data_IF_269535833100
#
_entry.id   IF_269535833100
#
_cell.length_a   1.000
_cell.length_b   1.000
_cell.length_c   1.000
_cell.angle_alpha   90.00
_cell.angle_beta   90.00
_cell.angle_gamma   90.00
#
_symmetry.space_group_name_H-M   'P 1'
#
loop_
_entity.id
_entity.type
_entity.pdbx_description
1 polymer ?
#
# COMPACT_ATOMS: atom_id res chain seq x y z
N UNK A 1 12.62 2.03 -16.04
CA UNK A 1 12.46 1.45 -14.36
C UNK A 1 12.58 2.64 -13.15
N UNK A 2 13.78 3.30 -13.44
CA UNK A 2 13.20 4.62 -12.43
C UNK A 2 12.26 5.50 -12.04
N UNK A 3 11.62 5.53 -13.32
CA UNK A 3 10.52 6.52 -13.29
C UNK A 3 9.60 5.39 -12.54
N UNK A 4 9.13 4.29 -12.48
CA UNK A 4 8.37 3.26 -11.95
C UNK A 4 8.11 3.45 -10.72
N UNK A 5 9.72 3.67 -10.15
CA UNK A 5 9.70 3.22 -8.62
C UNK A 5 9.86 4.63 -8.22
N UNK A 6 10.04 5.41 -8.59
CA UNK A 6 9.74 7.15 -8.20
C UNK A 6 8.15 7.34 -8.02
N UNK A 7 7.59 7.29 -8.53
CA UNK A 7 6.12 6.93 -8.71
C UNK A 7 5.53 6.08 -8.09
N UNK A 8 5.90 4.58 -8.03
CA UNK A 8 4.76 3.99 -6.78
C UNK A 8 5.54 4.26 -5.12
N UNK A 9 7.05 5.19 -5.45
CA UNK A 9 6.90 5.87 -3.81
C UNK A 9 6.09 7.25 -3.54
N UNK A 10 6.00 7.85 -4.73
CA UNK A 10 5.27 9.14 -4.73
C UNK A 10 3.68 8.43 -3.86
N UNK A 11 3.29 7.95 -4.77
CA UNK A 11 1.63 7.31 -4.36
C UNK A 11 1.73 6.54 -3.20
N UNK A 12 2.79 6.22 -2.68
CA UNK A 12 2.50 5.19 -1.20
C UNK A 12 3.10 6.65 0.05
N UNK A 13 3.66 7.69 -0.44
CA UNK A 13 3.81 8.50 0.19
C UNK A 13 2.67 9.47 0.77
N UNK A 14 2.03 9.43 -0.69
CA UNK A 14 0.59 10.28 -0.10
C UNK A 14 -0.80 9.38 0.25
N UNK A 15 -0.77 8.03 0.38
CA UNK A 15 -1.36 7.28 1.17
C UNK A 15 -0.92 7.67 2.71
N UNK A 16 0.51 7.20 3.01
CA UNK A 16 0.95 7.47 4.56
C UNK A 16 0.12 9.14 5.13
N UNK A 17 0.25 9.95 4.22
CA UNK A 17 -0.08 10.99 4.40
C UNK A 17 -1.38 11.61 4.75
N UNK A 18 -2.17 10.94 4.06
CA UNK A 18 -3.62 10.80 4.27
C UNK A 18 -4.10 10.19 5.52
N UNK A 19 -3.48 8.92 5.50
CA UNK A 19 -3.76 8.01 6.57
C UNK A 19 -3.34 9.19 7.85
N UNK A 20 -1.70 9.82 7.76
CA UNK A 20 -1.48 10.72 9.42
C UNK A 20 -3.06 11.93 9.36
N UNK A 21 -3.03 12.75 8.23
CA UNK A 21 -4.50 13.51 8.27
C UNK A 21 -5.75 12.69 8.89
N UNK A 22 -6.18 11.40 8.66
CA UNK A 22 -7.25 10.84 9.29
C UNK A 22 -7.27 10.11 10.37
N UNK A 23 -5.89 10.97 11.43
CA UNK A 23 -5.55 10.61 12.52
C UNK A 23 -5.05 8.09 12.41
N UNK A 24 -4.99 7.65 11.86
CA UNK A 24 -4.87 6.59 11.09
C UNK A 24 -3.56 6.48 11.19
N UNK A 25 -2.91 5.26 12.39
CA UNK A 25 -1.58 4.99 12.62
C UNK A 25 -1.69 3.02 12.61
N UNK A 26 -0.89 2.36 11.69
CA UNK A 26 -0.70 1.22 11.68
C UNK A 26 0.84 1.16 12.23
N UNK A 27 0.86 -0.08 13.77
CA UNK A 27 1.73 0.01 14.59
C UNK A 27 1.74 -1.12 14.31
N UNK A 28 3.24 -1.70 13.56
CA UNK A 28 3.79 -3.54 13.24
C UNK A 28 3.36 -4.07 12.26
N UNK A 29 4.11 -4.35 11.55
CA UNK A 29 4.17 -5.93 10.66
C UNK A 29 4.94 -7.17 11.44
N UNK A 30 3.49 -7.86 11.67
CA UNK A 30 4.16 -9.16 12.20
C UNK A 30 3.89 -10.11 11.44
N UNK A 31 5.23 -10.53 10.67
CA UNK A 31 4.46 -11.60 9.87
C UNK A 31 4.65 -12.88 10.61
N UNK A 32 3.61 -13.79 10.69
CA UNK A 32 3.57 -15.29 11.05
C UNK A 32 2.66 -15.72 9.91
N UNK A 33 3.30 -17.03 9.70
CA UNK A 33 2.50 -18.28 8.83
C UNK A 33 2.40 -17.50 7.47
N UNK A 34 2.90 -16.74 6.49
CA UNK A 34 2.39 -16.04 5.70
C UNK A 34 1.21 -15.03 5.71
N UNK A 35 0.54 -14.98 6.61
CA UNK A 35 0.24 -13.95 7.24
C UNK A 35 0.83 -12.22 7.70
N UNK A 36 0.75 -11.14 7.21
CA UNK A 36 0.94 -10.48 7.57
C UNK A 36 -0.15 -9.32 8.28
N UNK A 37 0.28 -9.60 10.13
CA UNK A 37 -0.61 -9.02 10.98
C UNK A 37 -0.27 -7.26 10.90
N UNK A 38 -1.39 -6.91 11.08
CA UNK A 38 -0.82 -4.85 10.85
C UNK A 38 -1.83 -5.14 11.90
N UNK A 39 -1.36 -4.46 13.02
CA UNK A 39 -2.45 -3.52 13.99
C UNK A 39 -2.78 -1.91 13.63
N UNK A 40 -4.04 -1.23 13.56
CA UNK A 40 -4.56 -0.28 12.87
C UNK A 40 -5.06 0.51 14.21
N UNK A 41 -4.60 1.44 14.44
CA UNK A 41 -5.36 2.83 15.51
C UNK A 41 -5.85 3.58 14.92
N UNK A 42 -7.82 3.81 15.11
CA UNK A 42 -8.03 4.66 14.38
C UNK A 42 -9.61 5.33 15.00
N UNK A 43 -9.25 6.85 15.53
CA UNK A 43 -10.68 7.13 16.09
C UNK A 43 -10.41 6.78 17.73
N UNK A 44 -9.21 5.83 18.60
CA UNK A 44 -9.58 5.37 19.83
C UNK A 44 -9.42 3.81 19.65
N UNK A 45 -10.20 3.16 18.06
CA UNK A 45 -10.04 2.40 17.96
C UNK A 45 -8.90 1.50 18.25
N UNK A 46 -8.63 0.43 18.30
CA UNK A 46 -7.62 -0.50 18.22
C UNK A 46 -7.71 -2.08 17.63
N UNK A 47 -7.60 -2.46 16.32
CA UNK A 47 -7.75 -3.46 15.93
C UNK A 47 -6.78 -4.24 15.61
N UNK A 48 -6.65 -5.69 14.97
CA UNK A 48 -5.78 -5.76 13.68
C UNK A 48 -6.25 -6.93 12.72
N UNK A 49 -5.75 -6.62 11.53
CA UNK A 49 -6.09 -7.25 10.64
C UNK A 49 -4.64 -8.06 10.00
N UNK A 50 -4.79 -9.58 9.61
CA UNK A 50 -4.18 -10.11 8.87
C UNK A 50 -4.68 -10.00 7.59
N UNK A 51 -3.43 -9.86 6.31
CA UNK A 51 -3.31 -10.15 4.93
C UNK A 51 -2.09 -11.12 4.79
N UNK A 52 -2.75 -11.53 3.67
CA UNK A 52 -2.17 -13.31 3.83
C UNK A 52 -0.87 -12.78 2.69
N UNK A 53 0.13 -13.28 2.52
CA UNK A 53 0.82 -12.39 1.53
C UNK A 53 0.83 -12.70 0.29
N UNK A 54 0.35 -13.65 -0.15
CA UNK A 54 0.11 -14.25 -1.47
C UNK A 54 -0.81 -12.99 -2.51
N UNK A 55 -1.85 -12.50 -1.14
CA UNK A 55 -2.57 -11.63 -1.73
C UNK A 55 -1.73 -10.44 -2.31
N UNK A 56 -1.26 -10.16 -1.00
CA UNK A 56 -0.57 -8.67 -1.30
C UNK A 56 0.53 -9.02 -2.26
N UNK A 57 0.90 -10.13 -2.86
CA UNK A 57 1.87 -10.25 -3.82
C UNK A 57 1.51 -9.89 -4.95
N UNK A 58 -0.11 -10.86 -5.21
CA UNK A 58 -0.96 -10.27 -6.49
C UNK A 58 -1.32 -8.54 -6.95
N UNK A 59 -1.70 -8.43 -5.85
CA UNK A 59 -2.08 -7.28 -5.55
C UNK A 59 -1.13 -6.03 -5.73
N UNK A 60 0.50 -6.17 -5.30
CA UNK A 60 1.67 -5.46 -5.84
C UNK A 60 1.68 -5.63 -7.19
N UNK A 61 1.86 -6.60 -7.37
CA UNK A 61 2.02 -7.20 -9.24
C UNK A 61 0.74 -5.97 -10.07
N UNK A 62 -0.26 -6.40 -9.92
CA UNK A 62 -1.61 -5.59 -10.54
C UNK A 62 -0.97 -4.36 -10.41
N UNK A 63 -0.88 -3.47 -9.29
CA UNK A 63 -0.66 -2.29 -9.00
C UNK A 63 0.56 -1.99 -9.95
N UNK A 64 1.08 -2.12 -9.80
CA UNK A 64 2.66 -2.22 -11.10
C UNK A 64 2.44 -2.21 -12.26
N UNK A 65 1.87 -2.85 -12.69
CA UNK A 65 1.06 -2.96 -13.86
C UNK A 65 0.28 -1.97 -14.61
N UNK A 66 -0.63 -1.50 -13.63
CA UNK A 66 -0.85 -0.02 -13.38
C UNK A 66 -0.11 0.85 -13.86
N UNK A 67 0.49 1.13 -13.09
CA UNK A 67 1.68 2.03 -13.02
C UNK A 67 2.62 2.46 -13.60
N UNK A 68 2.86 1.38 -14.72
CA UNK A 68 3.49 1.35 -16.47
C UNK A 68 2.43 1.25 -17.03
N UNK A 69 2.02 0.83 -17.35
CA UNK A 69 0.76 1.42 -18.61
C UNK A 69 0.39 2.62 -18.19
N UNK A 70 0.25 3.82 -16.87
CA UNK A 70 -0.07 5.19 -16.79
C UNK A 70 0.92 5.89 -17.53
N UNK A 71 2.43 4.81 -17.82
CA UNK A 71 3.59 5.40 -17.70
C UNK A 71 3.76 5.60 -19.70
N UNK A 72 3.57 4.11 -20.22
CA UNK A 72 3.34 4.07 -21.44
C UNK A 72 2.68 4.77 -22.41
N UNK A 73 1.30 4.59 -21.59
CA UNK A 73 -0.19 5.57 -22.50
C UNK A 73 -0.55 6.43 -22.04
N UNK A 74 0.49 8.06 -21.84
CA UNK A 74 -0.18 8.84 -21.13
C UNK A 74 -1.61 9.59 -21.73
N UNK A 75 -2.26 9.04 -22.75
CA UNK A 75 -2.92 9.55 -24.02
C UNK A 75 -4.76 9.06 -23.86
N UNK A 76 -4.63 8.30 -22.81
CA UNK A 76 -6.23 7.77 -22.33
C UNK A 76 -6.57 8.23 -21.63
N UNK A 77 -6.93 9.87 -21.04
CA UNK A 77 -7.40 10.70 -20.12
C UNK A 77 -8.74 11.01 -21.32
#
# INVERSE_FOLDING_TARGET
MRTVLDRASLESFNVRRELKKRNIKILSDQTQDDIVYNRYLCRGYENTFGMTREVIRAEIGKHLAKVVDSILNPSQE
#
